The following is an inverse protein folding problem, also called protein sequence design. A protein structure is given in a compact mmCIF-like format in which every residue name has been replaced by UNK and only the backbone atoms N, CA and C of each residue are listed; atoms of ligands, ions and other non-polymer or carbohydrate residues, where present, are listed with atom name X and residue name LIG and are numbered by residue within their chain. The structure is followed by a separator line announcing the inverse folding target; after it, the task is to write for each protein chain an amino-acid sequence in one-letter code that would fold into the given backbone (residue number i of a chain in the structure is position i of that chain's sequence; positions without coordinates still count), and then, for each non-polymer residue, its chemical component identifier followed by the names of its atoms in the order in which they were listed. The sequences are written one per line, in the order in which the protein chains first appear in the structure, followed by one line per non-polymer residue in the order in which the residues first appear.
data_IF_906196716706
#
_entry.id   IF_906196716706
#
_cell.length_a   1.000
_cell.length_b   1.000
_cell.length_c   1.000
_cell.angle_alpha   90.00
_cell.angle_beta   90.00
_cell.angle_gamma   90.00
#
_symmetry.space_group_name_H-M   'P 1'
#
loop_
_entity.id
_entity.type
_entity.pdbx_description
1 polymer ?
#
# COMPACT_ATOMS: atom_id res chain seq x y z
N UNK A 1 -36.83 -22.60 -80.79
CA UNK A 1 -35.32 -23.19 -79.72
C UNK A 1 -35.67 -21.81 -78.95
N UNK A 2 -35.99 -21.55 -77.77
CA UNK A 2 -36.11 -20.60 -77.41
C UNK A 2 -34.99 -20.73 -75.74
N UNK A 3 -33.94 -20.15 -76.05
CA UNK A 3 -32.89 -20.03 -74.92
C UNK A 3 -33.33 -19.44 -73.40
N UNK A 4 -33.40 -20.51 -72.53
CA UNK A 4 -33.43 -19.77 -71.45
C UNK A 4 -31.78 -19.79 -70.55
N UNK A 5 -31.53 -18.56 -70.90
CA UNK A 5 -30.37 -18.23 -69.61
C UNK A 5 -30.33 -17.97 -68.35
N UNK A 6 -30.50 -18.86 -67.34
CA UNK A 6 -30.36 -19.07 -65.69
C UNK A 6 -29.62 -17.45 -65.33
N UNK A 7 -29.68 -16.56 -64.75
CA UNK A 7 -29.32 -14.89 -64.41
C UNK A 7 -28.59 -15.88 -62.78
N UNK A 8 -27.33 -15.73 -62.46
CA UNK A 8 -27.28 -16.37 -60.85
C UNK A 8 -27.25 -15.01 -60.40
N UNK A 9 -28.35 -14.94 -59.07
CA UNK A 9 -28.42 -13.87 -57.91
C UNK A 9 -27.35 -14.03 -57.44
N UNK A 10 -27.05 -13.54 -57.35
CA UNK A 10 -25.52 -12.51 -56.77
C UNK A 10 -26.22 -12.49 -54.99
N UNK A 11 -25.45 -13.18 -54.25
CA UNK A 11 -25.25 -12.66 -52.98
C UNK A 11 -24.20 -11.42 -52.61
N UNK A 12 -25.08 -10.99 -51.78
CA UNK A 12 -24.87 -9.37 -51.73
C UNK A 12 -24.21 -9.57 -50.08
N UNK A 13 -22.90 -9.49 -50.02
CA UNK A 13 -22.80 -9.62 -48.46
C UNK A 13 -23.10 -8.93 -47.55
N UNK A 14 -23.87 -8.70 -46.59
CA UNK A 14 -24.36 -7.56 -45.91
C UNK A 14 -23.09 -7.53 -44.91
N UNK A 15 -22.65 -6.27 -45.15
CA UNK A 15 -21.87 -5.52 -44.10
C UNK A 15 -22.67 -4.96 -43.20
N UNK A 16 -22.20 -5.88 -41.85
CA UNK A 16 -22.52 -5.45 -40.43
C UNK A 16 -22.40 -3.92 -40.32
N UNK A 17 -22.88 -2.81 -39.72
CA UNK A 17 -22.93 -1.93 -39.91
C UNK A 17 -21.56 -1.60 -38.19
N UNK A 18 -20.43 -1.53 -38.61
CA UNK A 18 -18.98 -1.22 -37.60
C UNK A 18 -19.33 -0.02 -36.73
N UNK A 19 -20.69 0.14 -35.94
CA UNK A 19 -20.72 1.26 -35.00
C UNK A 19 -20.13 0.58 -32.91
N UNK A 20 -20.50 -0.98 -33.56
CA UNK A 20 -20.18 -1.24 -32.12
C UNK A 20 -18.53 -1.77 -32.06
N UNK A 21 -17.72 -1.93 -33.11
CA UNK A 21 -16.27 -2.06 -33.08
C UNK A 21 -15.51 -0.74 -32.21
N UNK A 22 -16.11 0.29 -33.09
CA UNK A 22 -15.26 1.61 -32.23
C UNK A 22 -15.72 1.62 -30.62
N UNK A 23 -16.51 1.10 -30.00
CA UNK A 23 -16.96 1.24 -28.14
C UNK A 23 -15.50 0.05 -28.06
N UNK A 24 -16.03 -1.10 -28.41
CA UNK A 24 -14.74 -2.27 -28.18
C UNK A 24 -13.54 -1.44 -27.86
N UNK A 25 -12.99 -1.12 -29.31
CA UNK A 25 -11.45 -0.69 -29.30
C UNK A 25 -11.33 0.45 -28.31
N UNK A 26 -12.36 1.71 -27.57
CA UNK A 26 -12.46 2.55 -26.51
C UNK A 26 -11.97 1.48 -25.11
N UNK A 27 -12.51 0.17 -25.08
CA UNK A 27 -12.82 -0.09 -23.95
C UNK A 27 -11.68 -1.16 -23.60
N UNK A 28 -10.83 -1.67 -24.40
CA UNK A 28 -9.22 -2.36 -24.77
C UNK A 28 -8.29 -1.20 -24.48
N UNK A 29 -8.17 -0.11 -24.85
CA UNK A 29 -7.40 0.92 -24.28
C UNK A 29 -7.87 1.65 -23.04
N UNK A 30 -8.89 1.99 -22.65
CA UNK A 30 -9.78 2.47 -20.98
C UNK A 30 -9.66 1.40 -20.40
N UNK A 31 -9.29 0.52 -20.79
CA UNK A 31 -9.67 -0.47 -19.18
C UNK A 31 -8.34 -0.52 -18.30
N UNK A 32 -7.06 -0.90 -19.68
CA UNK A 32 -5.51 -0.96 -19.19
C UNK A 32 -5.15 0.48 -18.58
N UNK A 33 -6.07 1.82 -18.69
CA UNK A 33 -5.52 2.74 -18.20
C UNK A 33 -6.48 3.03 -16.75
N UNK A 34 -7.75 2.38 -16.89
CA UNK A 34 -8.12 2.34 -15.35
C UNK A 34 -7.43 1.83 -14.67
N UNK A 35 -7.32 0.70 -15.03
CA UNK A 35 -7.02 -0.65 -13.90
C UNK A 35 -4.67 0.53 -13.61
N UNK A 36 -4.21 1.09 -14.29
CA UNK A 36 -2.72 1.49 -13.83
C UNK A 36 -3.31 2.18 -12.50
N UNK A 37 -4.71 3.48 -13.21
CA UNK A 37 -4.78 4.63 -12.30
C UNK A 37 -5.32 4.03 -10.96
N UNK A 38 -6.18 3.02 -11.00
CA UNK A 38 -5.78 2.26 -10.19
C UNK A 38 -5.30 1.89 -9.16
N UNK A 39 -4.11 1.21 -9.37
CA UNK A 39 -2.94 0.76 -8.87
C UNK A 39 -2.29 1.92 -8.32
N UNK A 40 -2.25 2.97 -8.50
CA UNK A 40 -1.52 4.20 -8.29
C UNK A 40 -2.36 3.98 -6.83
N UNK A 41 -3.74 4.38 -7.31
CA UNK A 41 -4.72 5.14 -6.15
C UNK A 41 -4.99 4.09 -4.60
N UNK A 42 -4.25 2.50 -5.22
CA UNK A 42 -3.83 1.59 -4.10
C UNK A 42 -3.13 1.70 -3.37
N UNK A 43 -1.70 2.28 -3.76
CA UNK A 43 -0.23 2.33 -3.46
C UNK A 43 -0.70 3.38 -2.28
N UNK A 44 -1.15 4.58 -2.40
CA UNK A 44 -1.33 5.73 -2.15
C UNK A 44 -2.36 5.60 -0.71
N UNK A 45 -3.44 5.26 -1.19
CA UNK A 45 -4.01 4.51 -0.31
C UNK A 45 -3.26 3.92 0.89
N UNK A 46 -2.77 2.82 0.83
CA UNK A 46 -1.70 1.91 1.70
C UNK A 46 -0.93 2.66 2.46
N UNK A 47 -0.23 3.60 1.42
CA UNK A 47 1.21 4.72 1.92
C UNK A 47 -0.14 5.64 3.35
N UNK A 48 -1.02 6.22 3.13
CA UNK A 48 -2.27 6.93 4.29
C UNK A 48 -2.77 5.84 5.25
N UNK A 49 -2.78 4.60 4.74
CA UNK A 49 -3.15 3.84 5.96
C UNK A 49 -1.95 3.89 6.91
N UNK A 50 -0.45 3.11 6.27
CA UNK A 50 0.35 3.05 7.11
C UNK A 50 0.86 4.13 8.12
N UNK A 51 0.54 5.09 7.31
CA UNK A 51 0.90 6.57 8.20
C UNK A 51 -0.24 6.86 9.31
N UNK A 52 -1.72 6.32 9.52
CA UNK A 52 -2.34 6.37 10.08
C UNK A 52 -1.92 5.29 11.25
N UNK A 53 -1.80 4.05 11.06
CA UNK A 53 -1.08 3.05 11.90
C UNK A 53 0.14 3.56 12.86
N UNK A 54 1.11 3.96 12.12
CA UNK A 54 1.83 4.63 12.46
C UNK A 54 1.72 5.87 13.90
N UNK A 55 1.14 6.64 13.62
CA UNK A 55 1.26 7.51 14.45
C UNK A 55 0.03 7.16 15.17
N UNK A 56 -1.01 6.39 14.95
CA UNK A 56 -1.61 5.27 16.88
C UNK A 56 -0.44 4.64 17.51
N UNK A 57 0.32 3.91 16.83
CA UNK A 57 1.54 3.35 17.42
C UNK A 57 1.91 4.57 18.09
N UNK A 58 2.79 5.50 17.65
CA UNK A 58 3.63 6.48 18.16
C UNK A 58 2.69 7.35 19.76
N UNK A 59 1.85 7.67 19.29
CA UNK A 59 0.95 7.97 20.59
C UNK A 59 0.23 7.20 21.46
N UNK A 60 0.28 6.22 21.25
CA UNK A 60 -0.13 5.34 22.64
C UNK A 60 1.23 4.93 23.12
N UNK A 61 2.73 4.90 22.53
CA UNK A 61 3.99 4.58 23.23
C UNK A 61 4.57 5.81 24.06
N UNK A 62 4.24 7.16 23.34
CA UNK A 62 4.66 8.21 24.11
C UNK A 62 3.50 8.17 25.70
N UNK A 63 2.40 8.12 25.20
CA UNK A 63 1.38 8.16 26.09
C UNK A 63 1.76 7.00 27.58
N UNK A 64 2.08 5.97 27.40
CA UNK A 64 2.45 4.94 28.19
C UNK A 64 3.85 5.05 28.89
N UNK A 65 4.52 6.10 27.78
CA UNK A 65 5.79 6.17 28.67
C UNK A 65 6.02 7.57 29.42
N UNK A 66 5.04 8.40 29.16
CA UNK A 66 5.32 9.49 29.93
C UNK A 66 4.54 8.83 31.42
N UNK A 67 3.01 8.12 31.25
CA UNK A 67 2.67 7.50 32.48
C UNK A 67 3.43 7.06 33.20
N UNK A 68 4.13 5.83 32.84
CA UNK A 68 5.66 5.57 33.26
C UNK A 68 6.39 6.10 33.85
N UNK A 69 6.85 6.87 33.22
CA UNK A 69 7.72 7.92 34.20
C UNK A 69 7.25 8.78 34.85
N UNK A 70 6.27 9.13 34.88
CA UNK A 70 5.45 9.87 36.02
C UNK A 70 5.15 9.19 36.94
N UNK A 71 4.86 7.70 37.67
CA UNK A 71 4.62 6.88 38.08
C UNK A 71 6.02 6.91 38.99
N UNK A 72 7.02 6.18 38.06
CA UNK A 72 7.84 5.41 38.99
C UNK A 72 9.16 6.21 38.41
N UNK A 73 9.16 7.49 38.18
CA UNK A 73 10.57 8.65 37.79
C UNK A 73 11.66 7.78 36.99
N UNK A 74 11.53 6.33 36.43
CA UNK A 74 12.63 5.68 35.66
C UNK A 74 12.68 5.54 34.27
N UNK A 75 13.61 6.33 33.72
CA UNK A 75 13.43 6.44 32.39
C UNK A 75 14.02 5.25 31.65
N UNK A 76 14.92 4.56 31.88
CA UNK A 76 15.22 3.14 31.68
C UNK A 76 13.82 2.21 30.72
N UNK A 77 13.18 2.60 32.48
CA UNK A 77 11.65 1.28 32.18
C UNK A 77 10.65 1.79 31.16
N UNK A 78 10.17 3.57 31.64
CA UNK A 78 9.54 4.18 30.74
C UNK A 78 9.69 4.10 29.51
N UNK A 79 11.06 3.78 28.80
CA UNK A 79 11.71 3.79 27.67
C UNK A 79 11.05 2.33 27.10
N UNK A 80 11.03 1.11 27.83
CA UNK A 80 10.78 -0.18 27.41
C UNK A 80 9.37 -0.89 27.69
N UNK A 81 8.51 0.47 28.53
CA UNK A 81 7.24 0.39 28.31
C UNK A 81 6.53 1.07 27.27
N UNK A 82 7.34 2.08 26.92
CA UNK A 82 6.89 2.97 25.46
C UNK A 82 6.75 2.13 24.41
N UNK A 83 8.01 1.06 24.20
CA UNK A 83 7.97 0.66 23.31
C UNK A 83 6.94 -0.68 23.38
N UNK A 84 6.84 -1.34 24.35
CA UNK A 84 5.83 -2.72 24.62
C UNK A 84 4.54 -2.32 24.18
N UNK A 85 4.24 -1.04 24.09
CA UNK A 85 2.68 -0.67 23.40
C UNK A 85 2.92 -0.24 21.93
N UNK A 86 4.13 0.48 21.83
CA UNK A 86 4.38 0.65 20.24
C UNK A 86 4.25 -0.83 19.75
N UNK A 87 5.29 -1.80 20.11
CA UNK A 87 5.14 -3.40 19.55
C UNK A 87 3.42 -3.97 19.38
N UNK A 88 2.66 -3.14 19.98
CA UNK A 88 1.27 -3.78 20.44
C UNK A 88 0.63 -3.22 19.23
N UNK A 89 0.79 -2.19 18.15
CA UNK A 89 0.51 -1.51 17.39
C UNK A 89 1.39 -2.17 15.64
N UNK A 90 0.54 -1.97 15.19
CA UNK A 90 1.08 -3.00 13.75
C UNK A 90 1.10 -1.46 12.58
N UNK A 91 1.84 -1.90 11.44
CA UNK A 91 2.21 -1.37 10.39
C UNK A 91 1.48 -2.29 9.19
N UNK A 92 0.97 -2.12 8.59
CA UNK A 92 0.67 -3.33 8.04
C UNK A 92 0.87 -4.76 8.25
N UNK A 93 0.17 -5.04 9.49
CA UNK A 93 0.69 -6.27 10.04
C UNK A 93 2.35 -6.70 10.99
N UNK A 94 2.95 -5.45 10.87
CA UNK A 94 4.54 -5.61 11.67
C UNK A 94 4.35 -4.69 12.28
N UNK A 95 4.49 -5.33 13.71
CA UNK A 95 4.54 -4.47 14.81
C UNK A 95 5.68 -3.33 14.85
N UNK A 96 5.50 -2.55 15.67
CA UNK A 96 6.31 -1.09 15.62
C UNK A 96 7.50 -1.15 16.82
N UNK A 97 8.60 -1.98 16.33
CA UNK A 97 9.73 -1.84 17.11
C UNK A 97 10.65 -0.41 17.54
N UNK A 98 11.00 0.02 18.43
CA UNK A 98 11.35 1.32 18.62
C UNK A 98 12.12 0.76 19.65
N UNK A 99 13.61 -0.30 19.94
CA UNK A 99 14.68 -0.82 20.37
C UNK A 99 15.81 -0.22 19.74
N UNK A 100 15.62 -1.09 18.50
CA UNK A 100 16.38 -1.02 17.35
C UNK A 100 16.83 0.15 16.82
N UNK A 101 17.62 1.45 17.56
CA UNK A 101 18.49 2.42 17.10
C UNK A 101 19.34 1.77 15.63
N UNK A 102 19.56 1.93 14.62
CA UNK A 102 20.53 1.45 13.47
C UNK A 102 21.48 2.47 13.84
N UNK A 103 22.34 1.95 14.67
CA UNK A 103 23.98 2.48 14.85
C UNK A 103 24.53 2.72 13.56
N UNK A 104 24.06 1.67 12.45
CA UNK A 104 25.02 2.34 10.84
C UNK A 104 24.41 3.22 9.96
N UNK A 105 22.88 3.77 10.86
CA UNK A 105 22.66 4.56 9.81
C UNK A 105 22.90 6.21 9.80
N UNK A 106 23.01 6.99 11.35
CA UNK A 106 24.11 7.84 12.06
C UNK A 106 25.03 7.58 13.33
N UNK A 107 26.12 7.54 12.96
CA UNK A 107 27.18 6.82 13.73
C UNK A 107 27.29 8.05 14.85
N UNK A 108 26.71 8.06 16.04
CA UNK A 108 26.96 8.91 16.85
C UNK A 108 27.42 7.86 17.51
N UNK A 109 28.95 8.08 17.78
CA UNK A 109 29.75 7.45 19.12
C UNK A 109 28.97 7.12 20.19
N UNK A 110 27.87 5.75 20.35
CA UNK A 110 27.58 5.61 21.53
C UNK A 110 28.43 4.96 22.80
N UNK A 111 29.80 5.69 22.80
CA UNK A 111 30.51 5.72 24.12
C UNK A 111 29.79 6.25 25.16
N UNK A 112 28.24 5.59 25.75
CA UNK A 112 27.59 6.42 26.68
C UNK A 112 26.85 4.91 27.61
N UNK A 113 27.42 3.85 27.39
CA UNK A 113 26.94 2.70 28.54
C UNK A 113 25.82 1.90 28.38
N UNK A 114 25.61 0.64 27.47
CA UNK A 114 25.13 -0.10 27.98
C UNK A 114 25.40 -1.71 27.23
N UNK A 115 26.49 -1.97 28.01
CA UNK A 115 26.78 -3.32 27.04
C UNK A 115 26.32 -4.28 28.27
N UNK A 116 25.22 -5.06 28.13
CA UNK A 116 24.72 -5.75 28.96
C UNK A 116 25.68 -7.17 28.67
N UNK A 117 26.28 -7.32 29.68
CA UNK A 117 27.29 -8.96 29.58
C UNK A 117 27.47 -9.67 28.42
N UNK A 118 28.64 -9.84 27.72
CA UNK A 118 29.59 -11.24 28.04
C UNK A 118 30.19 -11.10 29.00
#
# INVERSE_FOLDING_TARGET
MISHRQVPAQRTVARVSSRRGAVLLWFIVALPVLLTLLCVVLEVANLYLARAELQNALEAAAQAAVKDWAENSNIPQARAVGNAYAMANTINGVPVDLTTVDDDLFPLNQNGGNSPNQ
#
